data_IF_851687695205
#
_entry.id   IF_851687695205
#
_cell.length_a   1.000
_cell.length_b   1.000
_cell.length_c   1.000
_cell.angle_alpha   90.00
_cell.angle_beta   90.00
_cell.angle_gamma   90.00
#
_symmetry.space_group_name_H-M   'P 1'
#
loop_
_entity.id
_entity.type
_entity.pdbx_description
1 polymer ?
#
# COMPACT_ATOMS: atom_id res chain seq x y z
N UNK A 1 9.87 -7.59 7.21
CA UNK A 1 8.88 -7.34 6.82
C UNK A 1 7.31 -7.53 7.66
N UNK A 2 6.41 -6.57 7.21
CA UNK A 2 4.73 -7.19 7.90
C UNK A 2 3.83 -7.41 6.56
N UNK A 3 2.61 -6.98 7.36
CA UNK A 3 1.16 -8.52 6.62
C UNK A 3 0.35 -7.56 6.48
N UNK A 4 -0.04 -7.27 5.47
CA UNK A 4 -1.79 -6.79 5.33
C UNK A 4 -2.50 -8.35 5.21
N UNK A 5 -3.26 -8.32 6.32
CA UNK A 5 -4.47 -9.38 6.60
C UNK A 5 -6.02 -8.81 6.00
N UNK A 6 -6.24 -9.58 4.55
CA UNK A 6 -7.32 -9.80 4.13
C UNK A 6 -8.47 -10.22 4.26
N UNK A 7 -9.64 -9.58 4.56
CA UNK A 7 -11.05 -10.90 4.78
C UNK A 7 -10.93 -11.51 5.98
N UNK A 8 -11.60 -12.56 5.84
CA UNK A 8 -11.63 -13.58 7.49
C UNK A 8 -11.20 -14.69 6.59
N UNK A 9 -10.88 -14.51 5.56
CA UNK A 9 -10.25 -15.70 4.90
C UNK A 9 -9.25 -15.79 5.21
N UNK A 10 -8.03 -15.08 5.77
CA UNK A 10 -6.95 -15.09 6.04
C UNK A 10 -5.82 -14.80 4.63
N UNK A 11 -6.36 -14.03 4.07
CA UNK A 11 -5.43 -14.18 2.58
C UNK A 11 -4.44 -12.79 3.49
N UNK A 12 -3.28 -13.32 3.62
CA UNK A 12 -2.19 -12.73 3.80
C UNK A 12 -0.82 -12.17 2.57
N UNK A 13 -0.56 -10.67 2.74
CA UNK A 13 0.40 -10.38 1.80
C UNK A 13 1.46 -9.95 2.35
N UNK A 14 2.83 -9.90 2.32
CA UNK A 14 4.18 -9.60 2.90
C UNK A 14 4.15 -8.33 2.29
N UNK A 15 4.98 -7.45 2.94
CA UNK A 15 5.47 -6.03 2.57
C UNK A 15 6.15 -5.59 3.42
N UNK A 16 7.41 -5.08 2.89
CA UNK A 16 7.97 -4.33 4.24
C UNK A 16 7.12 -3.22 4.89
N UNK A 17 7.82 -3.22 5.99
CA UNK A 17 6.68 -2.36 7.42
C UNK A 17 7.10 -0.70 6.44
N UNK A 18 8.35 -0.30 5.87
CA UNK A 18 7.56 1.05 5.42
C UNK A 18 6.58 1.34 4.18
N UNK A 19 6.57 0.14 3.14
CA UNK A 19 5.78 0.31 2.68
C UNK A 19 4.13 -0.28 2.89
N UNK A 20 3.98 -0.60 4.01
CA UNK A 20 2.60 -1.29 4.73
C UNK A 20 2.25 0.18 5.46
N UNK A 21 3.78 0.61 5.94
CA UNK A 21 2.81 1.92 6.56
C UNK A 21 2.06 3.18 5.89
N UNK A 22 2.85 3.39 4.58
CA UNK A 22 2.45 4.21 3.77
C UNK A 22 1.15 3.61 3.11
N UNK A 23 0.68 2.52 2.37
CA UNK A 23 -0.16 1.74 2.41
C UNK A 23 -1.49 2.08 3.37
N UNK A 24 -1.22 1.82 4.82
CA UNK A 24 -2.15 1.79 5.76
C UNK A 24 -2.67 3.38 5.49
N UNK A 25 -2.06 4.43 5.75
CA UNK A 25 -1.97 6.08 5.02
C UNK A 25 -3.57 5.97 4.34
N UNK A 26 -2.76 6.01 2.84
CA UNK A 26 -3.43 5.76 1.92
C UNK A 26 -5.15 5.14 1.81
N UNK A 27 -4.91 3.75 2.07
CA UNK A 27 -6.78 3.12 2.51
C UNK A 27 -6.86 3.75 3.46
N UNK A 28 -6.29 3.56 4.62
CA UNK A 28 -7.26 4.38 5.47
C UNK A 28 -8.03 5.97 5.28
N UNK A 29 -7.77 6.18 4.38
CA UNK A 29 -8.32 8.04 4.17
C UNK A 29 -9.29 7.46 3.16
N UNK A 30 -9.15 6.21 2.37
CA UNK A 30 -10.10 5.86 1.14
C UNK A 30 -10.97 5.51 2.05
N UNK A 31 -11.12 4.30 2.88
CA UNK A 31 -11.96 3.84 3.46
C UNK A 31 -13.06 4.77 4.60
N UNK A 32 -12.33 5.29 4.75
CA UNK A 32 -13.26 6.33 5.99
C UNK A 32 -14.06 7.54 5.39
N UNK A 33 -13.66 7.63 4.08
CA UNK A 33 -14.48 8.47 2.70
C UNK A 33 -15.80 7.14 2.51
N UNK A 34 -15.53 5.93 2.83
CA UNK A 34 -16.87 4.79 2.17
C UNK A 34 -16.43 4.96 0.97
N UNK A 35 -15.26 4.90 0.81
CA UNK A 35 -14.74 4.47 -0.93
C UNK A 35 -14.26 3.21 -1.43
N UNK A 36 -14.88 2.51 -2.21
CA UNK A 36 -14.63 1.18 -2.42
C UNK A 36 -13.57 1.29 -3.41
N UNK A 37 -12.41 0.27 -3.81
CA UNK A 37 -11.29 0.60 -5.07
C UNK A 37 -10.56 -0.63 -4.82
N UNK A 38 -10.19 -1.16 -5.92
CA UNK A 38 -8.91 -2.20 -6.54
C UNK A 38 -7.63 -1.70 -5.86
N UNK A 39 -6.72 -2.08 -5.15
CA UNK A 39 -5.79 -2.40 -4.85
C UNK A 39 -4.67 -3.60 -5.50
N UNK A 40 -4.08 -2.90 -6.30
CA UNK A 40 -2.47 -4.10 -6.61
C UNK A 40 -1.27 -4.03 -6.89
N UNK A 41 -0.86 -4.77 -6.90
CA UNK A 41 1.03 -4.93 -6.20
C UNK A 41 1.67 -5.70 -7.62
N UNK A 42 2.83 -5.48 -7.66
CA UNK A 42 3.67 -7.11 -8.38
C UNK A 42 4.01 -7.94 -6.93
N UNK A 43 3.55 -8.96 -7.82
CA UNK A 43 4.99 -9.99 -6.71
C UNK A 43 5.38 -9.65 -6.58
N UNK A 44 6.58 -10.83 -5.38
CA UNK A 44 7.93 -10.89 -5.70
C UNK A 44 8.45 -12.15 -6.61
N UNK A 45 9.21 -12.27 -6.95
CA UNK A 45 9.59 -13.42 -8.04
C UNK A 45 9.58 -14.50 -6.90
N UNK A 46 9.18 -14.64 -5.56
CA UNK A 46 9.54 -15.47 -5.11
C UNK A 46 7.98 -16.75 -5.50
N UNK A 47 6.88 -15.55 -5.35
CA UNK A 47 5.48 -15.78 -5.80
C UNK A 47 5.17 -16.11 -6.88
N UNK A 48 5.89 -15.76 -7.78
CA UNK A 48 5.30 -16.22 -9.39
C UNK A 48 5.98 -14.56 -10.33
N UNK A 49 6.49 -13.42 -9.54
CA UNK A 49 6.60 -12.54 -10.78
C UNK A 49 5.32 -11.79 -11.48
N UNK A 50 4.19 -12.07 -10.90
CA UNK A 50 2.97 -11.34 -11.44
C UNK A 50 2.77 -10.76 -11.03
N UNK A 51 1.08 -10.44 -10.78
CA UNK A 51 0.41 -9.36 -10.34
C UNK A 51 -0.88 -9.41 -9.64
N UNK A 52 -0.80 -9.11 -8.89
CA UNK A 52 -2.17 -9.45 -8.13
C UNK A 52 -2.86 -7.94 -7.51
N UNK A 53 -4.62 -8.32 -7.34
CA UNK A 53 -5.72 -7.29 -7.14
C UNK A 53 -6.49 -7.66 -6.29
N UNK A 54 -6.76 -6.57 -5.24
CA UNK A 54 -8.05 -7.36 -4.62
C UNK A 54 -8.78 -6.13 -4.12
N UNK A 55 -10.45 -6.28 -4.42
CA UNK A 55 -11.28 -5.50 -3.90
C UNK A 55 -11.56 -5.14 -2.63
N UNK A 56 -10.82 -3.44 -2.14
CA UNK A 56 -10.85 -2.92 -1.02
C UNK A 56 -12.35 -2.27 -0.45
N UNK A 57 -13.11 -2.17 0.66
CA UNK A 57 -14.62 -1.53 1.01
C UNK A 57 -14.79 -1.84 2.25
N UNK A 58 -15.26 -0.88 2.65
CA UNK A 58 -15.18 0.13 3.90
C UNK A 58 -15.73 -1.52 5.13
N UNK A 59 -16.33 -2.66 4.88
CA UNK A 59 -17.27 -3.54 4.93
C UNK A 59 -16.39 -5.04 4.54
N UNK A 60 -14.95 -4.47 4.22
CA UNK A 60 -13.95 -5.96 4.55
C UNK A 60 -12.76 -5.74 5.80
N UNK A 61 -12.96 -6.63 6.68
CA UNK A 61 -11.91 -6.46 7.58
C UNK A 61 -10.55 -6.41 7.24
N UNK A 62 -9.66 -5.77 7.45
CA UNK A 62 -8.21 -5.45 6.94
C UNK A 62 -7.34 -5.25 8.31
N UNK A 63 -6.18 -5.97 8.41
CA UNK A 63 -5.24 -5.90 9.54
C UNK A 63 -4.16 -6.17 9.17
N UNK A 64 -2.92 -4.81 9.65
CA UNK A 64 -1.97 -4.47 9.20
C UNK A 64 -1.35 -4.44 10.09
N UNK A 65 -0.45 -5.66 10.19
CA UNK A 65 0.41 -6.02 11.16
C UNK A 65 2.15 -5.67 11.01
N UNK A 66 2.43 -5.06 11.60
CA UNK A 66 4.02 -4.51 11.00
C UNK A 66 4.91 -5.73 12.10
N UNK A 67 6.39 -5.69 11.76
CA UNK A 67 7.31 -6.76 12.34
C UNK A 67 7.89 -5.87 13.10
N UNK A 68 8.27 -4.66 13.23
CA UNK A 68 8.94 -3.85 14.13
C UNK A 68 8.39 -2.55 14.42
N UNK A 69 8.34 -2.08 16.18
CA UNK A 69 7.80 -1.45 16.30
C UNK A 69 7.90 0.17 16.35
N UNK A 70 9.01 0.61 16.10
CA UNK A 70 9.68 1.69 15.19
C UNK A 70 8.22 2.65 13.86
N UNK A 71 8.03 3.84 13.99
CA UNK A 71 7.20 3.73 12.53
C UNK A 71 7.93 4.48 11.82
N UNK A 72 8.23 4.07 10.28
CA UNK A 72 8.39 4.62 9.75
C UNK A 72 8.25 5.64 9.21
N UNK A 73 9.73 6.34 8.93
CA UNK A 73 9.50 8.24 8.71
C UNK A 73 8.60 8.29 6.93
N UNK A 74 7.87 8.69 6.83
CA UNK A 74 6.74 9.10 6.13
C UNK A 74 7.50 9.53 4.69
N UNK A 75 7.54 8.99 3.28
CA UNK A 75 7.78 9.85 2.05
C UNK A 75 7.06 10.18 1.72
N UNK A 76 6.62 11.65 1.59
CA UNK A 76 5.68 12.65 1.32
C UNK A 76 5.53 12.26 0.11
N UNK A 77 6.74 12.17 -1.20
CA UNK A 77 6.36 11.99 -2.21
C UNK A 77 5.93 10.61 -2.62
N UNK A 78 5.96 9.74 -2.41
CA UNK A 78 5.50 8.63 -2.79
C UNK A 78 4.23 8.44 -1.96
N UNK A 79 3.79 8.72 -1.25
CA UNK A 79 2.22 9.21 -0.48
C UNK A 79 1.75 9.75 -1.45
N UNK A 80 1.90 10.87 -1.85
CA UNK A 80 1.32 11.37 -3.23
C UNK A 80 0.91 11.06 -4.19
N UNK A 81 1.92 10.04 -4.77
CA UNK A 81 2.15 9.49 -5.91
C UNK A 81 0.84 7.99 -5.80
N UNK A 82 1.13 7.65 -4.14
CA UNK A 82 0.19 6.56 -4.16
C UNK A 82 -1.57 6.98 -3.80
N UNK A 83 -1.71 8.31 -2.90
CA UNK A 83 -3.08 8.51 -3.24
C UNK A 83 -3.53 9.08 -4.59
N UNK A 84 -2.47 9.77 -5.57
CA UNK A 84 -3.44 10.14 -6.75
C UNK A 84 -3.75 8.71 -7.55
N UNK A 85 -2.81 7.76 -7.28
CA UNK A 85 -2.94 7.05 -7.98
C UNK A 85 -4.07 6.21 -7.58
N UNK A 86 -4.75 6.01 -5.76
CA UNK A 86 -5.85 5.58 -5.79
C UNK A 86 -7.26 6.22 -6.17
N UNK A 87 -6.85 7.54 -6.67
CA UNK A 87 -8.10 8.01 -7.24
C UNK A 87 -8.26 8.09 -8.68
N UNK A 88 -7.26 7.18 -9.16
CA UNK A 88 -7.42 7.39 -10.51
C UNK A 88 -8.66 5.61 -10.96
N UNK A 89 -9.19 5.57 -12.03
CA UNK A 89 -10.27 4.57 -12.53
C UNK A 89 -9.02 3.34 -12.02
N UNK A 90 -7.73 3.26 -12.34
CA UNK A 90 -7.16 1.99 -12.15
C UNK A 90 -7.35 1.08 -10.88
N UNK A 91 -7.67 2.15 -9.70
CA UNK A 91 -7.47 1.94 -8.16
C UNK A 91 -5.93 2.36 -7.90
N UNK A 92 -5.42 2.00 -6.73
CA UNK A 92 -4.52 2.24 -5.89
C UNK A 92 -3.60 0.79 -6.91
N UNK A 93 -2.32 1.59 -7.30
CA UNK A 93 -1.37 0.70 -7.45
C UNK A 93 -0.18 1.11 -6.83
N UNK A 94 0.25 -0.07 -6.55
CA UNK A 94 1.69 -0.01 -5.74
C UNK A 94 3.02 0.39 -6.30
N UNK A 95 3.49 1.41 -6.52
CA UNK A 95 4.52 1.88 -7.21
C UNK A 95 5.83 1.46 -6.29
N UNK A 96 7.06 1.41 -7.07
CA UNK A 96 8.29 1.94 -6.23
C UNK A 96 8.63 3.13 -5.36
N UNK A 97 9.05 3.15 -4.01
CA UNK A 97 9.46 4.05 -3.56
C UNK A 97 10.55 5.19 -4.29
N UNK A 98 9.69 6.52 -4.80
CA UNK A 98 10.98 7.09 -5.43
C UNK A 98 11.84 7.67 -4.23
N UNK A 99 13.26 7.71 -5.20
CA UNK A 99 14.33 8.36 -4.55
C UNK A 99 14.52 9.59 -4.02
N UNK A 100 14.62 9.74 -2.29
CA UNK A 100 14.61 11.11 -1.80
C UNK A 100 16.07 11.75 -2.09
N UNK A 101 17.35 10.90 -3.01
CA UNK A 101 17.67 11.87 -3.57
C UNK A 101 17.54 12.46 -5.10
N UNK A 102 16.48 12.25 -5.41
CA UNK A 102 16.54 12.77 -7.20
C UNK A 102 15.24 14.27 -6.55
N UNK A 103 14.68 14.04 -5.10
CA UNK A 103 14.21 15.46 -4.41
C UNK A 103 15.27 16.38 -4.62
N UNK A 104 16.84 16.15 -3.70
CA UNK A 104 17.70 16.83 -3.83
C UNK A 104 18.70 17.32 -5.14
N UNK A 105 18.72 16.22 -5.32
CA UNK A 105 19.35 16.78 -7.14
C UNK A 105 18.33 18.13 -7.98
N UNK A 106 16.93 17.79 -7.72
CA UNK A 106 16.03 19.58 -8.51
C UNK A 106 16.18 20.36 -8.05
N UNK A 107 17.41 20.79 -7.32
CA UNK A 107 17.25 22.28 -6.91
C UNK A 107 17.77 23.19 -8.30
#
# INVERSE_FOLDING_TARGET
MGSLIYGTSSIEIEFEDRTLEHLQIVIATKLRRRESFFFSWRDTQKVGDGRSSIWLDPGIPLYFKYSGGRVPTINREWLAELTASSNSSSGLVLTDEPSLDNSVKRK
#
